data_IF_723974273800
#
_entry.id   IF_723974273800
#
_cell.length_a   1.000
_cell.length_b   1.000
_cell.length_c   1.000
_cell.angle_alpha   90.00
_cell.angle_beta   90.00
_cell.angle_gamma   90.00
#
_symmetry.space_group_name_H-M   'P 1'
#
loop_
_entity.id
_entity.type
_entity.pdbx_description
1 polymer ?
#
# COMPACT_ATOMS: atom_id res chain seq x y z
N UNK A 1 -1.64 6.05 -9.43
CA UNK A 1 -0.22 4.97 -8.24
C UNK A 1 -0.57 5.95 -7.52
N UNK A 2 -0.31 5.40 -6.12
CA UNK A 2 -0.34 5.78 -5.46
C UNK A 2 1.38 5.61 -4.69
N UNK A 3 2.08 6.77 -3.94
CA UNK A 3 3.34 6.45 -2.93
C UNK A 3 3.01 7.33 -1.70
N UNK A 4 3.33 6.19 -0.80
CA UNK A 4 3.23 7.12 0.80
C UNK A 4 4.12 6.51 1.24
N UNK A 5 4.53 7.11 2.16
CA UNK A 5 4.99 6.89 3.54
C UNK A 5 4.39 7.03 4.74
N UNK A 6 4.19 5.80 5.24
CA UNK A 6 3.52 5.74 6.67
C UNK A 6 3.86 5.90 7.90
N UNK A 7 3.56 6.85 8.79
CA UNK A 7 4.38 7.18 9.53
C UNK A 7 3.81 6.67 11.09
N UNK A 8 4.33 6.61 12.32
CA UNK A 8 3.66 6.42 13.68
C UNK A 8 4.39 7.67 14.46
N UNK A 9 4.02 8.21 15.32
CA UNK A 9 5.02 9.38 15.68
C UNK A 9 6.08 9.41 15.20
N UNK A 10 5.52 9.97 14.10
CA UNK A 10 6.67 10.96 13.16
C UNK A 10 7.61 10.19 12.49
N UNK A 11 7.68 8.91 12.70
CA UNK A 11 9.28 7.78 12.35
C UNK A 11 8.48 7.04 11.38
N UNK A 12 9.23 6.72 10.12
CA UNK A 12 8.78 6.22 8.87
C UNK A 12 8.88 4.78 9.64
N UNK A 13 7.36 4.06 9.29
CA UNK A 13 7.37 2.99 9.43
C UNK A 13 7.42 1.66 8.10
N UNK A 14 6.94 2.34 7.07
CA UNK A 14 6.65 2.16 5.79
C UNK A 14 6.74 2.44 4.37
N UNK A 15 7.41 2.50 3.42
CA UNK A 15 6.95 2.57 2.19
C UNK A 15 5.62 1.95 1.23
N UNK A 16 4.52 2.61 1.13
CA UNK A 16 3.71 2.24 0.58
C UNK A 16 3.41 2.51 -0.89
N UNK A 17 3.48 1.39 -1.79
CA UNK A 17 3.04 1.89 -3.11
C UNK A 17 1.92 1.24 -4.07
N UNK A 18 1.14 1.45 -3.65
CA UNK A 18 -0.68 1.17 -4.25
C UNK A 18 -1.09 1.38 -5.53
N UNK A 19 -1.62 0.68 -6.25
CA UNK A 19 -2.20 0.95 -7.59
C UNK A 19 -3.06 0.16 -7.55
N UNK A 20 -4.18 0.94 -8.57
CA UNK A 20 -5.96 0.64 -8.37
C UNK A 20 -6.72 1.22 -9.72
N UNK A 21 -7.91 0.11 -10.60
CA UNK A 21 -7.59 0.63 -11.85
C UNK A 21 -8.56 2.18 -11.70
N UNK A 22 -8.21 2.89 -12.89
CA UNK A 22 -8.75 4.36 -12.51
C UNK A 22 -10.81 3.91 -12.24
N UNK A 23 -11.36 3.14 -12.82
CA UNK A 23 -12.60 2.92 -13.10
C UNK A 23 -12.98 2.80 -11.10
N UNK A 24 -11.76 2.36 -10.81
CA UNK A 24 -11.88 2.61 -9.09
C UNK A 24 -11.31 3.55 -8.15
N UNK A 25 -10.36 4.19 -8.64
CA UNK A 25 -10.18 5.61 -8.07
C UNK A 25 -9.39 6.61 -9.58
N UNK A 26 -10.69 7.24 -9.74
CA UNK A 26 -10.21 8.40 -10.82
C UNK A 26 -9.67 9.41 -10.48
N UNK A 27 -9.76 9.80 -9.34
CA UNK A 27 -9.64 10.79 -8.52
C UNK A 27 -8.80 10.43 -7.21
N UNK A 28 -7.05 10.35 -7.03
CA UNK A 28 -6.52 9.54 -5.98
C UNK A 28 -6.23 10.81 -5.05
N UNK A 29 -6.75 12.07 -5.38
CA UNK A 29 -6.95 13.12 -3.88
C UNK A 29 -8.27 13.27 -3.32
N UNK A 30 -9.42 11.98 -3.60
CA UNK A 30 -10.37 11.71 -2.72
C UNK A 30 -10.37 10.58 -2.15
N UNK A 31 -9.31 10.03 -2.04
CA UNK A 31 -8.54 9.01 -0.52
C UNK A 31 -8.42 10.36 0.02
N UNK A 32 -9.22 10.31 1.89
CA UNK A 32 -8.41 10.88 2.97
C UNK A 32 -7.88 9.96 3.81
N UNK A 33 -8.27 9.87 4.75
CA UNK A 33 -6.64 9.29 5.64
C UNK A 33 -7.15 7.76 5.18
N UNK A 34 -7.97 6.67 5.11
CA UNK A 34 -8.44 5.40 4.70
C UNK A 34 -8.34 5.07 3.40
N UNK A 35 -7.41 4.27 2.62
CA UNK A 35 -8.21 3.73 1.47
C UNK A 35 -9.32 2.99 1.51
N UNK A 36 -9.36 2.19 2.71
CA UNK A 36 -10.49 0.99 2.44
C UNK A 36 -11.78 2.13 3.14
N UNK A 37 -11.80 3.32 3.94
CA UNK A 37 -12.94 3.73 4.09
C UNK A 37 -13.63 4.70 2.81
N UNK A 38 -12.40 4.89 2.34
CA UNK A 38 -12.92 5.39 0.53
C UNK A 38 -13.66 4.02 -0.59
N UNK A 39 -12.90 2.92 -0.41
CA UNK A 39 -13.33 2.09 -0.88
C UNK A 39 -14.83 1.17 0.06
N UNK A 40 -15.02 1.18 0.75
CA UNK A 40 -16.11 1.06 1.06
C UNK A 40 -17.26 2.18 1.38
N UNK A 41 -17.16 3.24 0.90
CA UNK A 41 -18.32 4.62 0.29
C UNK A 41 -18.30 4.44 -0.82
N UNK A 42 -18.28 3.56 -1.48
CA UNK A 42 -18.00 3.56 -3.30
C UNK A 42 -18.71 2.01 -3.25
N UNK A 43 -19.09 1.45 -2.15
CA UNK A 43 -19.35 -0.34 -2.50
C UNK A 43 -18.45 -1.23 -2.60
N UNK A 44 -16.96 -0.90 -3.19
CA UNK A 44 -16.52 -2.01 -3.25
C UNK A 44 -15.24 -2.27 -2.17
N UNK A 45 -15.97 -3.14 -1.55
CA UNK A 45 -14.81 -3.41 0.00
C UNK A 45 -13.69 -4.52 -0.33
N UNK A 46 -12.53 -4.71 -0.19
CA UNK A 46 -11.72 -5.29 -0.41
C UNK A 46 -12.19 -6.64 0.85
N UNK A 47 -12.89 -7.28 0.39
CA UNK A 47 -13.59 -8.90 1.29
C UNK A 47 -12.16 -9.79 1.74
N UNK A 48 -11.24 -10.07 0.64
CA UNK A 48 -10.66 -10.66 0.63
C UNK A 48 -9.13 -10.49 -0.24
N UNK A 49 -7.63 -10.86 0.58
CA UNK A 49 -6.88 -10.32 0.10
C UNK A 49 -5.48 -11.86 0.00
N UNK A 50 -4.84 -11.65 -1.16
CA UNK A 50 -3.19 -12.07 -1.29
C UNK A 50 -1.75 -11.95 -1.02
N UNK A 51 -1.21 -12.13 0.18
CA UNK A 51 -0.35 -11.48 0.39
C UNK A 51 0.65 -12.35 0.60
N UNK A 52 2.23 -11.74 -0.03
CA UNK A 52 3.20 -12.43 -0.03
C UNK A 52 4.03 -11.74 0.44
N UNK A 53 5.05 -12.02 1.54
CA UNK A 53 5.69 -11.69 2.58
C UNK A 53 7.35 -12.46 2.13
N UNK A 54 8.05 -11.14 1.86
CA UNK A 54 9.73 -11.84 1.81
C UNK A 54 10.61 -10.49 3.04
N UNK A 55 11.62 -11.16 3.40
CA UNK A 55 13.08 -10.85 4.26
C UNK A 55 13.78 -10.25 2.90
N UNK A 56 14.01 -8.88 3.11
CA UNK A 56 14.62 -8.13 1.62
C UNK A 56 15.57 -7.71 3.05
N UNK A 57 17.17 -7.09 1.96
CA UNK A 57 17.88 -5.85 2.58
C UNK A 57 17.57 -4.64 1.86
N UNK A 58 17.37 -3.33 2.75
CA UNK A 58 17.17 -2.03 2.20
C UNK A 58 18.15 -1.55 1.51
N UNK A 59 17.60 -1.56 0.25
CA UNK A 59 18.37 -0.43 -0.83
C UNK A 59 18.64 1.09 -0.62
N UNK A 60 19.59 1.62 -0.61
CA UNK A 60 20.15 2.94 -0.28
C UNK A 60 18.58 4.07 -0.96
N UNK A 61 17.92 3.87 -2.13
CA UNK A 61 16.43 4.11 -2.27
C UNK A 61 15.49 4.43 -1.09
N UNK A 62 15.04 2.56 -0.41
CA UNK A 62 14.67 2.50 0.89
C UNK A 62 15.03 2.76 2.01
N UNK A 63 16.19 2.95 2.13
CA UNK A 63 17.25 3.35 3.10
C UNK A 63 16.88 4.96 3.32
N UNK A 64 17.21 5.38 2.38
CA UNK A 64 17.11 7.37 2.60
C UNK A 64 15.57 7.47 2.85
N UNK A 65 14.68 6.86 1.82
CA UNK A 65 12.73 7.29 2.13
C UNK A 65 12.77 7.27 4.34
N UNK A 66 13.00 6.36 4.73
CA UNK A 66 12.97 5.47 5.78
C UNK A 66 14.03 5.96 7.15
N UNK A 67 14.91 6.73 6.40
CA UNK A 67 15.75 6.87 7.29
C UNK A 67 16.76 5.98 8.17
N UNK A 68 17.06 4.79 7.87
CA UNK A 68 17.71 4.03 8.09
C UNK A 68 19.27 3.53 7.43
N UNK A 69 19.93 2.83 7.72
CA UNK A 69 21.35 2.18 7.30
C UNK A 69 21.10 1.57 5.66
N UNK A 70 21.74 1.46 4.78
CA UNK A 70 21.48 0.72 3.07
C UNK A 70 22.00 -0.77 4.30
N UNK A 71 21.42 -1.87 3.43
CA UNK A 71 20.98 -3.59 3.92
C UNK A 71 20.89 -3.40 4.74
N UNK A 72 20.07 -2.42 6.02
CA UNK A 72 19.52 -2.65 7.08
C UNK A 72 17.93 -3.95 6.90
N UNK A 73 17.69 -5.01 7.38
CA UNK A 73 16.80 -5.83 7.21
C UNK A 73 15.33 -5.22 6.95
N UNK A 74 14.59 -5.27 6.12
CA UNK A 74 13.15 -5.04 5.45
C UNK A 74 12.34 -6.13 5.36
N UNK A 75 11.12 -6.15 5.48
CA UNK A 75 10.63 -6.94 4.92
C UNK A 75 9.56 -6.32 3.79
N UNK A 76 9.13 -6.57 3.02
CA UNK A 76 8.61 -6.49 1.50
C UNK A 76 7.58 -7.59 1.40
N UNK A 77 6.15 -6.19 1.41
CA UNK A 77 4.95 -7.31 1.49
C UNK A 77 3.76 -7.02 -0.09
N UNK A 78 3.68 -7.44 -0.70
CA UNK A 78 3.25 -7.58 -1.46
C UNK A 78 1.65 -7.75 -1.47
N UNK A 79 0.35 -7.37 -2.12
CA UNK A 79 -0.65 -7.82 -1.29
C UNK A 79 -1.84 -7.42 -3.06
N UNK A 80 -2.34 -8.16 -3.27
CA UNK A 80 -3.40 -8.32 -4.00
C UNK A 80 -4.57 -8.26 -3.15
N UNK A 81 -5.83 -7.43 -3.32
CA UNK A 81 -6.92 -7.11 -2.50
C UNK A 81 -7.96 -7.22 -3.94
N UNK A 82 -9.04 -8.16 -3.15
CA UNK A 82 -10.72 -8.58 -4.18
C UNK A 82 -11.76 -7.97 -3.73
N UNK A 83 -12.69 -7.78 -4.37
CA UNK A 83 -13.85 -7.45 -4.17
C UNK A 83 -14.78 -8.94 -3.71
N UNK A 84 -16.25 -8.95 -3.32
CA UNK A 84 -16.74 -9.90 -2.82
C UNK A 84 -17.28 -10.91 -4.09
N UNK A 85 -16.89 -10.11 -5.76
CA UNK A 85 -16.79 -11.04 -7.19
C UNK A 85 -15.65 -11.11 -7.57
N UNK A 86 -15.16 -11.28 -6.64
CA UNK A 86 -13.80 -12.26 -6.71
C UNK A 86 -12.28 -11.34 -7.85
N UNK A 87 -13.14 -9.87 -8.28
CA UNK A 87 -12.55 -8.80 -9.24
C UNK A 87 -11.00 -8.22 -8.05
N UNK A 88 -9.90 -8.78 -8.53
CA UNK A 88 -8.36 -7.70 -8.08
C UNK A 88 -8.51 -6.04 -8.85
N UNK A 89 -8.88 -5.35 -7.37
CA UNK A 89 -8.98 -3.60 -7.40
C UNK A 89 -8.16 -2.78 -7.28
N UNK A 90 -7.14 -3.82 -6.38
CA UNK A 90 -5.83 -3.58 -5.59
C UNK A 90 -4.85 -4.01 -5.76
N UNK A 91 -3.25 -3.64 -5.96
CA UNK A 91 -2.42 -4.60 -6.11
C UNK A 91 -1.34 -2.77 -4.72
N UNK A 92 -0.49 -3.75 -3.74
CA UNK A 92 -0.07 -2.65 -2.95
C UNK A 92 1.01 -3.85 -3.28
#
# INVERSE_FOLDING_TARGET
RLKRLRKADDTVMAIEMTAMPASVLPHPQAIGNSLYEYLESIGKPIVRALQHIQAINASDEFAALVGIAPGTAMLLMTRVGYTADNTPIEIT
#
